data_IF_829156271822
#
_entry.id   IF_829156271822
#
_cell.length_a   1.000
_cell.length_b   1.000
_cell.length_c   1.000
_cell.angle_alpha   90.00
_cell.angle_beta   90.00
_cell.angle_gamma   90.00
#
_symmetry.space_group_name_H-M   'P 1'
#
loop_
_entity.id
_entity.type
_entity.pdbx_description
1 polymer ?
#
# COMPACT_ATOMS: atom_id res chain seq x y z
N UNK A 1 -66.74 23.51 24.13
CA UNK A 1 -65.32 22.71 23.42
C UNK A 1 -64.92 21.06 24.13
N UNK A 2 -64.69 20.23 23.72
CA UNK A 2 -64.48 18.96 24.08
C UNK A 2 -64.14 18.34 22.90
N UNK A 3 -62.68 18.36 22.67
CA UNK A 3 -61.87 17.40 21.30
C UNK A 3 -61.99 15.89 21.78
N UNK A 4 -61.78 15.07 21.35
CA UNK A 4 -61.29 13.38 21.55
C UNK A 4 -59.90 13.57 20.91
N UNK A 5 -58.72 13.11 21.72
CA UNK A 5 -57.42 12.19 21.32
C UNK A 5 -57.68 11.06 19.97
N UNK A 6 -56.35 11.29 19.16
CA UNK A 6 -56.19 9.89 18.62
C UNK A 6 -55.28 9.60 19.12
N UNK A 7 -55.12 8.30 19.38
CA UNK A 7 -53.90 7.06 19.59
C UNK A 7 -52.66 7.06 18.50
N UNK A 8 -51.46 7.04 19.07
CA UNK A 8 -50.78 7.03 18.15
C UNK A 8 -50.87 5.73 17.68
N UNK A 9 -50.38 5.83 16.35
CA UNK A 9 -50.26 4.32 15.74
C UNK A 9 -48.83 4.00 14.97
N UNK A 10 -47.87 3.09 15.53
CA UNK A 10 -46.59 2.69 15.42
C UNK A 10 -46.89 2.17 13.82
N UNK A 11 -46.24 2.94 12.53
CA UNK A 11 -45.66 2.09 11.66
C UNK A 11 -44.19 2.12 11.72
N UNK A 12 -43.06 0.98 11.63
CA UNK A 12 -42.27 0.81 11.29
C UNK A 12 -42.18 0.38 9.67
N UNK A 13 -41.72 1.17 8.84
CA UNK A 13 -41.75 1.07 7.87
C UNK A 13 -39.96 0.93 7.21
N UNK A 14 -40.31 -0.82 7.44
CA UNK A 14 -38.54 -1.51 6.77
C UNK A 14 -38.94 -0.96 5.47
N UNK A 15 -37.46 -0.46 5.12
CA UNK A 15 -37.50 -0.18 3.50
C UNK A 15 -37.18 -1.47 2.74
N UNK A 16 -38.07 -1.79 1.96
CA UNK A 16 -37.52 -3.08 0.83
C UNK A 16 -36.78 -2.42 -0.19
N UNK A 17 -36.13 -2.98 -1.08
CA UNK A 17 -35.11 -2.66 -1.85
C UNK A 17 -35.89 -2.77 -3.54
N UNK A 18 -36.23 -1.52 -4.12
CA UNK A 18 -37.12 -1.41 -5.01
C UNK A 18 -36.26 -2.07 -6.18
N UNK A 19 -36.31 -2.98 -6.89
CA UNK A 19 -35.31 -3.78 -7.98
C UNK A 19 -35.70 -2.67 -9.37
N UNK A 20 -34.67 -2.33 -9.83
CA UNK A 20 -34.62 -1.29 -10.86
C UNK A 20 -35.41 -2.41 -11.99
N UNK A 21 -35.59 -0.70 -13.04
CA UNK A 21 -36.16 -1.69 -13.93
C UNK A 21 -35.29 -2.59 -15.35
N UNK A 22 -35.65 -3.33 -16.31
CA UNK A 22 -34.90 -3.93 -16.87
C UNK A 22 -34.09 -3.50 -17.78
N UNK A 23 -34.14 -1.91 -18.27
CA UNK A 23 -34.17 -1.07 -19.29
C UNK A 23 -32.76 -0.48 -18.32
N UNK A 24 -32.95 0.02 -17.27
CA UNK A 24 -31.81 0.21 -16.28
C UNK A 24 -30.48 -0.34 -16.44
N UNK A 25 -30.83 -1.53 -16.22
CA UNK A 25 -29.75 -2.52 -16.06
C UNK A 25 -29.35 -2.68 -17.28
N UNK A 26 -30.18 -3.01 -18.25
CA UNK A 26 -29.17 -2.91 -20.03
C UNK A 26 -27.84 -1.75 -20.12
N UNK A 27 -28.27 -0.98 -19.38
CA UNK A 27 -27.78 0.47 -19.85
C UNK A 27 -26.20 0.28 -19.05
N UNK A 28 -26.47 -0.09 -17.56
CA UNK A 28 -25.67 -0.06 -16.86
C UNK A 28 -24.58 -1.09 -16.82
N UNK A 29 -24.64 -2.31 -17.44
CA UNK A 29 -23.91 -3.40 -17.18
C UNK A 29 -22.73 -3.42 -18.24
N UNK A 30 -23.03 -2.86 -19.47
CA UNK A 30 -21.68 -2.54 -20.49
C UNK A 30 -21.14 -1.24 -19.61
N UNK A 31 -21.24 -0.54 -19.04
CA UNK A 31 -20.48 0.76 -18.35
C UNK A 31 -19.51 0.06 -17.44
N UNK A 32 -20.68 -0.60 -16.55
CA UNK A 32 -19.97 -0.78 -15.28
C UNK A 32 -18.64 -2.33 -15.79
N UNK A 33 -19.15 -3.35 -16.98
CA UNK A 33 -18.40 -4.05 -17.01
C UNK A 33 -17.01 -3.70 -17.43
N UNK A 34 -17.08 -2.56 -18.28
CA UNK A 34 -15.80 -1.64 -18.98
C UNK A 34 -14.66 -1.24 -17.92
N UNK A 35 -15.51 -0.39 -17.23
CA UNK A 35 -14.69 -0.05 -15.35
C UNK A 35 -14.60 -1.08 -14.75
N UNK A 36 -15.04 -2.40 -14.90
CA UNK A 36 -14.47 -3.08 -13.99
C UNK A 36 -13.14 -3.89 -14.91
N UNK A 37 -12.78 -4.13 -15.76
CA UNK A 37 -11.71 -4.66 -16.49
C UNK A 37 -10.79 -3.43 -16.69
N UNK A 38 -10.95 -2.26 -16.68
CA UNK A 38 -9.58 -1.17 -16.68
C UNK A 38 -9.51 -0.98 -15.19
N UNK A 39 -10.58 -1.27 -14.36
CA UNK A 39 -9.62 -1.34 -12.71
C UNK A 39 -8.77 -2.29 -11.90
N UNK A 40 -9.11 -3.63 -12.77
CA UNK A 40 -8.81 -5.04 -12.30
C UNK A 40 -7.21 -4.82 -12.95
N UNK A 41 -7.11 -4.10 -14.62
CA UNK A 41 -5.92 -3.85 -15.19
C UNK A 41 -4.71 -3.05 -14.42
N UNK A 42 -5.59 -2.06 -14.17
CA UNK A 42 -4.90 -0.99 -13.13
C UNK A 42 -4.01 -1.70 -12.37
N UNK A 43 -5.17 -2.22 -10.92
CA UNK A 43 -4.45 -3.24 -10.33
C UNK A 43 -3.13 -3.82 -10.82
N UNK A 44 -3.67 -5.34 -11.39
CA UNK A 44 -2.61 -6.08 -12.34
C UNK A 44 -1.18 -5.21 -12.45
N UNK A 45 -1.27 -3.71 -13.16
CA UNK A 45 -0.10 -3.07 -13.53
C UNK A 45 0.32 -2.79 -12.35
N UNK A 46 -0.23 -2.54 -11.34
CA UNK A 46 0.33 -1.85 -9.69
C UNK A 46 1.05 -2.54 -9.16
N UNK A 47 0.68 -4.08 -9.57
CA UNK A 47 1.24 -5.29 -8.50
C UNK A 47 2.78 -5.37 -9.54
N UNK A 48 2.92 -5.20 -11.02
CA UNK A 48 4.34 -5.49 -11.00
C UNK A 48 5.21 -4.49 -10.88
N UNK A 49 4.38 -3.07 -10.41
CA UNK A 49 5.25 -1.93 -10.44
C UNK A 49 5.84 -2.04 -9.24
N UNK A 50 5.05 -2.62 -7.99
CA UNK A 50 5.28 -2.98 -6.49
C UNK A 50 6.69 -4.45 -6.75
N UNK A 51 6.68 -4.79 -7.32
CA UNK A 51 7.55 -6.17 -7.59
C UNK A 51 8.90 -4.87 -8.01
N UNK A 52 8.70 -4.13 -8.97
CA UNK A 52 9.96 -3.85 -9.52
C UNK A 52 10.32 -2.77 -8.26
N UNK A 53 9.40 -2.03 -7.80
CA UNK A 53 10.31 -0.70 -6.96
C UNK A 53 10.65 -1.42 -5.46
N UNK A 54 9.78 -2.85 -5.07
CA UNK A 54 10.23 -3.30 -3.79
C UNK A 54 11.83 -4.34 -4.50
N UNK A 55 12.01 -4.76 -5.32
CA UNK A 55 13.26 -5.46 -5.81
C UNK A 55 14.42 -3.94 -6.02
N UNK A 56 14.08 -2.97 -6.35
CA UNK A 56 14.79 -2.16 -6.40
C UNK A 56 15.54 -1.51 -5.04
N UNK A 57 14.50 -1.48 -4.49
CA UNK A 57 14.60 -0.86 -3.03
C UNK A 57 15.45 -2.11 -1.78
N UNK A 58 15.12 -3.05 -1.99
CA UNK A 58 15.97 -4.37 -1.62
C UNK A 58 17.38 -4.16 -2.35
N UNK A 59 17.71 -3.77 -3.61
CA UNK A 59 19.43 -3.90 -4.08
C UNK A 59 19.89 -2.49 -3.30
N UNK A 60 18.96 -1.42 -3.11
CA UNK A 60 19.81 -0.35 -2.80
C UNK A 60 20.01 -0.64 -1.17
N UNK A 61 19.40 -1.29 -0.48
CA UNK A 61 18.98 -1.97 0.88
C UNK A 61 20.77 -2.56 1.32
N UNK A 62 20.79 -3.60 -0.07
CA UNK A 62 21.68 -4.29 0.01
C UNK A 62 23.03 -3.73 0.13
N UNK A 63 22.72 -2.69 -1.06
CA UNK A 63 24.45 -2.02 -1.24
C UNK A 63 24.73 -1.02 0.01
N UNK A 64 23.45 -0.84 0.40
CA UNK A 64 23.52 0.32 2.28
C UNK A 64 24.61 -0.11 3.08
N UNK A 65 23.94 -1.71 3.29
CA UNK A 65 24.33 -2.50 4.46
C UNK A 65 25.59 -2.97 4.10
N UNK A 66 26.11 -2.95 2.68
CA UNK A 66 27.66 -3.67 2.06
C UNK A 66 28.10 -2.73 2.64
N UNK A 67 27.96 -0.96 2.31
CA UNK A 67 29.00 0.05 2.20
C UNK A 67 29.10 0.19 3.97
N UNK A 68 28.21 0.46 4.48
CA UNK A 68 28.05 0.51 5.96
C UNK A 68 29.39 -1.00 6.58
N UNK A 69 28.93 -1.75 6.34
CA UNK A 69 29.85 -2.92 6.92
C UNK A 69 31.24 -2.47 6.63
N UNK A 70 31.36 -2.10 5.49
CA UNK A 70 32.85 -1.53 4.59
C UNK A 70 33.25 -0.59 5.45
N UNK A 71 32.81 0.12 5.28
CA UNK A 71 33.31 1.38 6.61
C UNK A 71 33.51 1.22 8.06
N UNK A 72 32.51 0.28 8.62
CA UNK A 72 32.56 0.01 10.27
C UNK A 72 34.24 -1.19 10.28
N UNK A 73 34.39 -2.02 9.30
CA UNK A 73 35.53 -2.44 9.61
C UNK A 73 36.68 -2.25 8.49
N UNK A 74 36.99 -0.89 8.06
CA UNK A 74 37.80 -0.26 7.40
C UNK A 74 38.95 -0.27 8.71
N UNK A 75 38.97 0.30 9.77
CA UNK A 75 39.67 0.21 10.81
C UNK A 75 41.12 -1.18 10.66
N UNK A 76 39.97 -2.11 10.83
CA UNK A 76 40.46 -3.33 10.91
C UNK A 76 41.12 -3.87 9.34
N UNK A 77 40.78 -3.86 8.42
CA UNK A 77 40.86 -4.00 6.74
C UNK A 77 42.45 -3.94 6.51
N UNK A 78 42.55 -5.21 6.09
CA UNK A 78 44.15 -5.38 5.60
C UNK A 78 44.11 -4.64 4.29
N UNK A 79 45.09 -3.73 4.20
CA UNK A 79 45.09 -2.77 2.59
C UNK A 79 46.66 -3.05 1.59
N UNK A 80 47.22 -4.21 2.72
CA UNK A 80 48.31 -5.02 1.83
C UNK A 80 49.31 -3.68 1.47
N UNK A 81 49.29 -3.35 -0.40
CA UNK A 81 50.88 -2.67 -0.99
C UNK A 81 50.31 -1.51 -0.14
N UNK A 82 49.04 -0.63 -0.54
CA UNK A 82 48.01 0.45 -0.10
C UNK A 82 48.34 1.04 1.30
N UNK A 83 48.70 0.36 2.32
CA UNK A 83 49.01 0.40 3.99
C UNK A 83 50.01 1.92 4.20
N UNK A 84 50.59 2.60 3.16
CA UNK A 84 51.61 2.92 3.43
C UNK A 84 51.43 4.34 2.79
N UNK A 85 50.00 4.31 1.99
CA UNK A 85 49.77 5.40 1.33
C UNK A 85 48.99 6.25 1.82
N UNK A 86 49.52 7.89 2.07
CA UNK A 86 48.77 8.74 3.06
C UNK A 86 47.58 8.88 2.77
N UNK A 87 46.92 8.90 4.33
CA UNK A 87 45.38 9.09 4.06
C UNK A 87 44.50 8.34 3.52
N UNK A 88 44.70 7.22 3.63
CA UNK A 88 43.78 6.10 2.19
C UNK A 88 42.27 5.84 2.93
N UNK A 89 42.65 5.36 4.40
CA UNK A 89 41.51 5.16 5.25
C UNK A 89 40.67 6.00 5.20
N UNK A 90 41.21 7.62 5.42
CA UNK A 90 40.32 8.53 5.35
C UNK A 90 39.73 9.14 4.20
N UNK A 91 40.38 8.99 2.82
CA UNK A 91 39.69 8.43 1.63
C UNK A 91 38.81 7.85 1.52
N UNK A 92 39.18 6.06 1.78
CA UNK A 92 38.23 5.34 1.44
C UNK A 92 37.27 5.67 2.23
N UNK A 93 37.30 5.76 3.76
CA UNK A 93 35.94 5.80 4.62
C UNK A 93 35.29 7.15 4.16
N UNK A 94 35.54 8.57 3.61
CA UNK A 94 34.74 9.44 2.82
C UNK A 94 34.18 9.01 1.29
N UNK A 95 34.74 7.95 0.73
CA UNK A 95 34.08 7.68 -0.31
C UNK A 95 33.02 6.95 0.18
N UNK A 96 33.40 5.66 1.06
CA UNK A 96 32.19 5.08 1.39
C UNK A 96 31.08 5.64 2.05
N UNK A 97 31.17 6.38 2.68
CA UNK A 97 30.09 7.45 3.30
C UNK A 97 29.38 8.22 2.40
N UNK A 98 29.54 8.73 1.45
CA UNK A 98 29.35 9.32 -0.19
C UNK A 98 28.39 8.33 -0.60
N UNK A 99 29.10 6.73 -0.79
CA UNK A 99 28.23 5.55 -1.14
C UNK A 99 26.56 5.42 -0.43
N UNK A 100 27.16 5.49 1.11
CA UNK A 100 25.80 5.13 2.22
C UNK A 100 24.75 6.63 1.52
N UNK A 101 25.17 7.85 1.99
CA UNK A 101 24.29 8.65 1.43
C UNK A 101 23.52 8.47 -0.05
N UNK A 102 24.27 7.80 -0.92
CA UNK A 102 23.76 8.01 -2.28
C UNK A 102 22.67 6.54 -2.11
N UNK A 103 23.12 5.23 -1.89
CA UNK A 103 22.11 4.30 -1.22
C UNK A 103 20.45 4.24 -0.72
N UNK A 104 21.18 5.22 0.49
CA UNK A 104 19.77 5.78 1.13
C UNK A 104 19.11 6.51 0.54
N UNK A 105 19.20 7.69 -0.04
CA UNK A 105 18.28 8.10 -0.85
C UNK A 105 17.71 7.51 -1.92
N UNK A 106 18.52 6.62 -2.68
CA UNK A 106 17.91 5.84 -3.60
C UNK A 106 16.79 4.93 -3.22
N UNK A 107 16.91 4.15 -2.06
CA UNK A 107 15.90 3.39 -1.10
C UNK A 107 14.93 4.13 -0.67
N UNK A 108 15.12 5.54 -0.50
CA UNK A 108 13.93 6.51 -0.12
C UNK A 108 12.79 6.79 -1.29
N UNK A 109 13.87 7.01 -2.20
CA UNK A 109 13.17 6.89 -3.52
C UNK A 109 12.19 5.77 -4.11
N UNK A 110 12.88 4.82 -3.67
CA UNK A 110 12.05 3.09 -4.27
C UNK A 110 10.46 3.11 -3.46
N UNK A 111 10.82 3.10 -1.81
CA UNK A 111 9.90 3.22 -1.17
C UNK A 111 9.07 4.23 -1.20
N UNK A 112 9.12 5.85 -1.40
CA UNK A 112 8.02 6.57 -1.70
C UNK A 112 7.28 5.79 -3.04
N UNK A 113 8.06 5.14 -4.19
CA UNK A 113 7.11 4.56 -5.15
C UNK A 113 6.38 3.72 -4.57
N UNK A 114 6.74 2.36 -4.03
CA UNK A 114 5.87 1.79 -3.38
C UNK A 114 4.82 2.16 -2.61
N UNK A 115 4.92 3.22 -2.31
CA UNK A 115 3.86 3.75 -1.50
C UNK A 115 2.43 4.38 -2.61
N UNK A 116 3.30 5.10 -3.21
CA UNK A 116 2.14 5.78 -4.50
C UNK A 116 2.03 4.38 -5.18
N UNK A 117 2.37 3.64 -5.46
CA UNK A 117 1.50 1.92 -5.89
C UNK A 117 0.30 1.38 -5.07
N UNK A 118 0.75 1.53 -3.72
CA UNK A 118 -0.63 0.89 -2.72
C UNK A 118 -1.41 2.04 -2.72
N UNK A 119 -1.79 3.38 -2.79
CA UNK A 119 -2.55 4.84 -3.34
C UNK A 119 -2.68 4.47 -4.03
N UNK A 120 -2.40 4.21 -5.41
CA UNK A 120 -2.98 3.71 -6.72
C UNK A 120 -3.63 2.57 -6.58
N UNK A 121 -3.33 1.59 -5.85
CA UNK A 121 -4.32 -0.04 -5.40
C UNK A 121 -5.50 0.92 -4.77
N UNK A 122 -5.28 1.27 -3.95
CA UNK A 122 -6.47 1.85 -3.55
C UNK A 122 -7.36 2.63 -3.65
N UNK A 123 -6.88 3.38 -4.66
CA UNK A 123 -8.16 4.50 -5.62
C UNK A 123 -8.14 3.48 -6.43
N UNK A 124 -7.73 2.81 -7.72
CA UNK A 124 -8.63 1.92 -8.36
C UNK A 124 -9.60 0.87 -7.75
N UNK A 125 -9.33 0.31 -6.39
CA UNK A 125 -10.32 -0.67 -5.96
C UNK A 125 -11.70 0.25 -5.30
N UNK A 126 -11.41 1.74 -4.79
CA UNK A 126 -12.95 2.47 -4.55
C UNK A 126 -13.34 2.75 -5.87
N UNK A 127 -12.72 3.21 -7.04
CA UNK A 127 -13.14 3.39 -8.48
C UNK A 127 -14.23 2.02 -8.78
N UNK A 128 -14.12 1.05 -8.43
CA UNK A 128 -15.30 0.00 -9.07
C UNK A 128 -16.30 0.28 -9.11
N UNK A 129 -16.98 1.04 -8.50
CA UNK A 129 -18.85 1.50 -8.74
C UNK A 129 -18.65 2.61 -10.03
N UNK A 130 -20.34 2.27 -10.46
CA UNK A 130 -20.64 3.25 -11.73
C UNK A 130 -21.76 3.86 -11.45
N UNK A 131 -21.93 5.14 -11.34
CA UNK A 131 -22.85 5.74 -10.96
C UNK A 131 -23.42 6.47 -12.11
N UNK A 132 -24.86 7.03 -11.86
CA UNK A 132 -25.55 7.75 -12.92
C UNK A 132 -24.84 9.17 -12.75
N UNK A 133 -24.24 9.79 -14.24
CA UNK A 133 -24.10 11.23 -14.20
C UNK A 133 -25.22 11.57 -14.37
N UNK A 134 -25.48 12.54 -13.72
CA UNK A 134 -26.82 13.64 -13.24
C UNK A 134 -26.57 14.53 -13.93
N UNK A 135 -28.17 14.84 -14.90
CA UNK A 135 -28.33 16.25 -15.43
C UNK A 135 -29.63 15.33 -16.58
N UNK A 136 -30.86 16.45 -16.31
CA UNK A 136 -32.31 15.99 -16.53
C UNK A 136 -32.69 16.04 -18.01
N UNK A 137 -31.30 16.28 -18.93
CA UNK A 137 -31.44 17.25 -20.22
C UNK A 137 -31.47 15.84 -21.71
N UNK A 138 -30.31 15.05 -21.01
CA UNK A 138 -29.93 13.63 -21.82
C UNK A 138 -30.92 12.80 -22.04
N UNK A 139 -31.08 11.67 -23.25
CA UNK A 139 -31.80 10.53 -23.10
C UNK A 139 -30.72 9.60 -23.19
N UNK A 140 -29.36 9.95 -23.17
CA UNK A 140 -28.35 9.09 -23.31
C UNK A 140 -27.99 9.07 -21.35
N UNK A 141 -27.48 7.97 -21.58
CA UNK A 141 -27.63 7.13 -19.71
C UNK A 141 -26.03 7.29 -19.73
N UNK A 142 -25.26 7.98 -18.72
CA UNK A 142 -23.95 8.49 -18.41
C UNK A 142 -23.49 8.08 -17.67
N UNK A 143 -22.26 7.34 -17.14
CA UNK A 143 -21.70 6.81 -16.00
C UNK A 143 -20.74 7.25 -15.85
N UNK A 144 -20.47 7.70 -14.11
CA UNK A 144 -19.29 8.09 -14.15
C UNK A 144 -18.34 7.24 -12.46
N UNK A 145 -17.33 7.47 -12.42
CA UNK A 145 -16.47 6.37 -10.83
C UNK A 145 -16.77 7.30 -9.85
N UNK A 146 -17.49 8.49 -9.90
CA UNK A 146 -18.19 9.19 -8.50
C UNK A 146 -19.29 9.53 -8.51
N UNK A 147 -19.93 9.11 -7.44
CA UNK A 147 -21.30 9.45 -7.12
C UNK A 147 -21.93 11.17 -6.97
N UNK A 148 -22.42 11.46 -7.75
CA UNK A 148 -23.28 12.61 -7.47
C UNK A 148 -24.81 12.46 -6.74
N UNK A 149 -24.96 11.29 -6.86
CA UNK A 149 -26.60 11.30 -6.13
C UNK A 149 -26.06 10.36 -4.70
N UNK A 150 -26.53 10.58 -3.87
CA UNK A 150 -26.64 9.83 -2.41
C UNK A 150 -27.20 8.63 -2.15
N UNK A 151 -28.30 8.44 -3.23
CA UNK A 151 -29.64 7.02 -3.07
C UNK A 151 -28.55 6.08 -4.29
N UNK A 152 -27.24 6.70 -5.04
CA UNK A 152 -27.24 5.44 -5.82
C UNK A 152 -25.62 5.27 -5.54
N UNK A 153 -25.96 3.70 -4.79
CA UNK A 153 -25.10 2.52 -4.62
C UNK A 153 -24.09 2.52 -5.99
N UNK A 154 -24.39 2.41 -7.33
CA UNK A 154 -23.34 2.70 -8.04
C UNK A 154 -22.90 1.06 -8.50
N UNK A 155 -23.91 0.11 -7.87
CA UNK A 155 -23.86 -1.77 -8.16
C UNK A 155 -24.72 -2.15 -8.41
N UNK A 156 -26.09 -1.02 -8.74
CA UNK A 156 -27.42 -1.46 -9.43
C UNK A 156 -28.03 -2.41 -8.51
N UNK A 157 -28.14 -2.61 -7.18
CA UNK A 157 -28.74 -3.17 -6.50
C UNK A 157 -28.03 -5.09 -6.18
N UNK A 158 -26.87 -5.03 -6.56
CA UNK A 158 -26.14 -6.29 -6.09
C UNK A 158 -25.95 -6.87 -7.17
N UNK A 159 -26.63 -6.43 -8.71
CA UNK A 159 -27.23 -7.39 -9.65
C UNK A 159 -25.32 -8.04 -10.30
N UNK A 160 -25.50 -9.41 -10.64
CA UNK A 160 -23.64 -9.60 -11.24
C UNK A 160 -23.96 -8.82 -12.51
N UNK A 161 -22.20 -8.67 -12.58
CA UNK A 161 -22.07 -7.49 -13.24
C UNK A 161 -21.58 -8.27 -14.49
N UNK A 162 -20.79 -9.52 -14.52
CA UNK A 162 -20.59 -10.97 -15.72
C UNK A 162 -20.96 -11.39 -15.37
N UNK A 163 -20.92 -13.13 -15.21
CA UNK A 163 -21.75 -14.13 -15.27
C UNK A 163 -22.06 -14.69 -13.91
N UNK A 164 -21.34 -14.68 -12.99
CA UNK A 164 -21.90 -15.18 -11.28
C UNK A 164 -21.61 -13.78 -10.75
N UNK A 165 -20.52 -12.92 -10.79
CA UNK A 165 -20.23 -12.01 -9.80
C UNK A 165 -20.55 -10.53 -9.58
N UNK A 166 -21.26 -9.42 -8.53
CA UNK A 166 -21.31 -8.17 -8.31
C UNK A 166 -20.17 -7.90 -8.41
N UNK A 167 -20.57 -6.30 -8.14
CA UNK A 167 -19.25 -5.57 -7.81
C UNK A 167 -18.63 -5.46 -6.60
N UNK A 168 -19.55 -5.78 -5.57
CA UNK A 168 -19.39 -5.53 -4.46
C UNK A 168 -18.01 -7.37 -4.67
N UNK A 169 -18.44 -8.09 -4.83
CA UNK A 169 -17.79 -9.58 -4.90
C UNK A 169 -16.07 -9.35 -5.32
N UNK A 170 -15.81 -8.62 -6.51
CA UNK A 170 -14.69 -7.93 -6.94
C UNK A 170 -14.20 -7.02 -5.96
N UNK A 171 -15.04 -6.06 -5.54
CA UNK A 171 -14.55 -5.12 -4.53
C UNK A 171 -13.65 -5.70 -3.25
N UNK A 172 -14.57 -7.04 -2.56
CA UNK A 172 -13.75 -7.80 -1.61
C UNK A 172 -12.49 -8.37 -1.96
N UNK A 173 -12.64 -9.16 -3.35
CA UNK A 173 -11.26 -9.62 -3.41
C UNK A 173 -10.07 -9.13 -3.61
N UNK A 174 -10.74 -7.09 -4.09
CA UNK A 174 -9.49 -6.22 -4.22
C UNK A 174 -9.36 -5.78 -3.16
N UNK A 175 -10.08 -5.80 -1.95
CA UNK A 175 -10.08 -4.99 -0.91
C UNK A 175 -8.92 -6.15 0.15
N UNK A 176 -8.53 -8.19 -0.21
CA UNK A 176 -8.16 -8.76 0.31
C UNK A 176 -6.83 -8.58 -0.05
N UNK A 177 -6.89 -8.47 -1.48
CA UNK A 177 -5.01 -7.96 -2.35
C UNK A 177 -4.90 -6.62 -1.92
N UNK A 178 -5.48 -5.56 -2.00
CA UNK A 178 -4.68 -4.95 -1.30
C UNK A 178 -4.16 -4.57 0.16
N UNK A 179 -4.71 -5.23 1.28
CA UNK A 179 -4.68 -5.26 2.54
C UNK A 179 -3.27 -6.07 2.63
N UNK A 180 -2.74 -7.20 1.77
CA UNK A 180 -1.79 -7.97 1.67
C UNK A 180 -0.67 -6.92 1.41
N UNK A 181 -0.84 -6.34 0.17
CA UNK A 181 0.17 -5.05 0.29
C UNK A 181 0.48 -4.20 1.18
N UNK A 182 -0.53 -3.66 2.22
CA UNK A 182 -0.71 -2.62 3.22
C UNK A 182 0.54 -3.10 3.86
N UNK A 183 -0.19 -4.35 4.65
CA UNK A 183 0.59 -5.12 6.04
C UNK A 183 2.13 -4.80 5.51
N UNK A 184 2.44 -5.20 4.20
CA UNK A 184 3.66 -5.68 3.90
C UNK A 184 4.57 -4.08 3.48
N UNK A 185 3.53 -3.07 3.36
CA UNK A 185 4.09 -2.05 3.20
C UNK A 185 4.78 -1.44 4.42
N UNK A 186 3.84 -1.29 5.10
CA UNK A 186 4.31 -1.05 6.55
C UNK A 186 5.01 -2.01 7.60
N UNK A 187 5.67 -3.72 7.18
CA UNK A 187 7.01 -3.49 7.32
C UNK A 187 7.50 -3.13 6.55
N UNK A 188 7.96 -2.84 5.39
CA UNK A 188 9.07 -2.46 4.14
C UNK A 188 9.52 -1.01 5.15
N UNK A 189 8.42 -0.17 5.36
CA UNK A 189 8.69 1.11 6.26
C UNK A 189 9.56 1.06 7.29
N UNK A 190 9.25 0.03 8.58
CA UNK A 190 10.12 -0.29 9.44
C UNK A 190 11.36 -0.57 9.06
N UNK A 191 11.39 -1.35 7.97
CA UNK A 191 12.95 -1.45 7.63
C UNK A 191 13.48 -0.97 6.92
N UNK A 192 12.81 0.24 5.86
CA UNK A 192 13.55 1.46 5.37
C UNK A 192 13.87 2.45 6.69
N UNK A 193 13.61 2.75 7.65
CA UNK A 193 13.32 3.42 8.58
C UNK A 193 14.90 2.82 9.60
N UNK A 194 15.26 1.75 9.73
CA UNK A 194 16.43 0.91 10.76
C UNK A 194 17.42 1.18 8.95
N UNK A 195 17.25 0.87 8.32
CA UNK A 195 18.37 0.75 7.39
C UNK A 195 18.78 2.10 7.19
N UNK A 196 17.99 3.34 6.97
CA UNK A 196 18.42 4.95 7.31
C UNK A 196 19.11 5.02 7.95
N UNK A 197 18.66 5.25 9.74
CA UNK A 197 19.16 5.17 10.59
C UNK A 197 20.91 5.11 11.17
N UNK A 198 21.05 3.07 9.91
CA UNK A 198 22.57 3.27 10.05
C UNK A 198 23.71 4.21 9.30
N UNK A 199 23.02 4.61 8.16
CA UNK A 199 23.63 5.79 7.49
C UNK A 199 24.09 6.83 7.79
N UNK A 200 23.34 7.27 9.19
CA UNK A 200 23.69 8.63 10.21
C UNK A 200 24.77 8.13 10.90
N UNK A 201 26.14 8.92 10.89
CA UNK A 201 27.08 9.30 11.57
C UNK A 201 26.89 10.55 12.41
N UNK A 202 25.69 10.68 12.57
CA UNK A 202 25.45 12.17 13.99
C UNK A 202 25.70 11.65 15.25
N UNK A 203 26.38 11.73 15.70
CA UNK A 203 26.51 11.01 17.42
C UNK A 203 25.50 11.93 18.26
N UNK A 204 24.43 12.27 17.79
CA UNK A 204 23.32 13.07 18.41
C UNK A 204 21.78 12.46 17.53
N UNK A 205 21.24 11.95 18.71
CA UNK A 205 19.65 11.89 18.87
C UNK A 205 18.95 11.82 18.04
N UNK A 206 19.44 11.76 16.79
CA UNK A 206 17.79 11.71 15.52
C UNK A 206 18.24 10.22 15.03
N UNK A 207 18.09 9.15 15.88
CA UNK A 207 17.14 8.16 15.32
C UNK A 207 15.86 8.52 14.57
N UNK A 208 15.40 7.77 13.78
CA UNK A 208 14.17 7.86 12.73
C UNK A 208 13.31 7.62 13.80
N UNK A 209 12.74 8.62 13.87
CA UNK A 209 11.51 7.97 15.22
C UNK A 209 10.14 7.25 14.12
N UNK A 210 9.54 6.06 14.77
CA UNK A 210 8.72 5.47 14.06
C UNK A 210 7.66 7.06 13.57
N UNK A 211 7.20 7.81 14.67
CA UNK A 211 6.21 8.92 13.78
C UNK A 211 7.30 10.09 13.46
N UNK A 212 8.08 9.72 12.56
CA UNK A 212 8.77 10.97 11.61
C UNK A 212 8.36 10.28 10.37
N UNK A 213 8.22 11.69 9.58
CA UNK A 213 8.15 11.36 8.13
C UNK A 213 9.46 10.74 7.55
N UNK A 214 9.41 10.04 6.98
CA UNK A 214 10.08 9.27 5.99
C UNK A 214 10.92 10.46 4.97
N UNK A 215 9.64 10.88 4.39
CA UNK A 215 9.81 12.18 3.54
C UNK A 215 8.61 13.07 3.33
N UNK A 216 9.22 14.29 2.93
CA UNK A 216 7.89 15.06 2.98
C UNK A 216 6.59 14.58 2.12
N UNK A 217 5.41 14.83 3.16
CA UNK A 217 3.99 14.16 2.65
C UNK A 217 3.58 13.09 2.94
N UNK A 218 4.61 11.93 3.52
CA UNK A 218 4.69 10.57 3.67
C UNK A 218 3.17 10.60 4.49
N UNK A 219 2.86 10.90 5.35
CA UNK A 219 1.31 10.72 6.52
C UNK A 219 0.26 11.06 5.19
N UNK A 220 0.61 12.15 4.62
CA UNK A 220 -0.96 12.14 3.56
C UNK A 220 -0.98 10.73 2.71
N UNK A 221 -0.34 10.63 2.23
CA UNK A 221 0.01 8.83 1.21
C UNK A 221 -0.52 8.01 2.51
N UNK A 222 0.04 7.64 3.25
CA UNK A 222 -0.37 6.81 4.73
C UNK A 222 -1.67 6.38 4.91
N UNK A 223 -2.30 8.24 5.27
CA UNK A 223 -3.65 8.05 5.21
C UNK A 223 -4.11 7.84 3.90
N UNK A 224 -3.80 7.98 3.29
CA UNK A 224 -4.79 7.56 1.98
C UNK A 224 -4.91 5.99 1.33
N UNK A 225 -4.14 5.31 2.23
CA UNK A 225 -3.89 3.99 2.88
C UNK A 225 -4.77 3.87 3.59
N UNK A 226 -5.26 4.26 4.48
CA UNK A 226 -5.73 3.74 6.13
C UNK A 226 -4.79 3.00 6.77
N UNK A 227 -2.91 3.88 6.87
CA UNK A 227 -2.02 3.25 7.20
C UNK A 227 -1.55 4.29 8.19
N UNK A 228 -1.93 5.58 8.52
CA UNK A 228 -1.64 6.43 9.45
C UNK A 228 -3.29 6.13 10.27
N UNK A 229 -3.04 6.58 12.20
CA UNK A 229 -4.00 6.95 12.92
C UNK A 229 -3.84 7.92 13.17
N UNK A 230 -5.60 8.70 13.04
CA UNK A 230 -5.64 10.24 13.17
C UNK A 230 -5.51 10.28 14.80
N UNK A 231 -6.44 9.27 15.70
CA UNK A 231 -5.83 9.36 17.05
C UNK A 231 -4.56 9.40 18.29
N UNK A 232 -3.81 8.30 17.09
CA UNK A 232 -2.45 8.46 17.63
C UNK A 232 -1.94 9.30 17.12
N UNK A 233 -1.87 10.00 16.17
CA UNK A 233 -1.05 10.81 15.05
C UNK A 233 -0.31 10.31 14.78
N UNK A 234 0.21 8.95 14.32
CA UNK A 234 1.73 7.87 13.87
C UNK A 234 0.48 6.68 13.20
N UNK A 235 2.26 6.61 12.15
CA UNK A 235 1.83 5.42 11.47
C UNK A 235 1.52 4.53 11.85
N UNK A 236 0.59 3.37 11.30
CA UNK A 236 -0.02 1.85 12.08
C UNK A 236 1.19 1.42 11.96
N UNK A 237 1.86 0.42 13.09
CA UNK A 237 2.84 -0.30 13.55
C UNK A 237 2.51 -1.59 12.60
N UNK A 238 3.60 -2.51 12.11
CA UNK A 238 3.46 -3.80 11.49
C UNK A 238 2.78 -4.49 11.99
N UNK A 239 1.70 -5.18 11.63
CA UNK A 239 1.12 -6.38 12.62
C UNK A 239 1.54 -7.92 11.13
N UNK A 240 1.85 -8.60 11.66
CA UNK A 240 1.82 -9.89 10.86
C UNK A 240 0.24 -10.65 10.56
N UNK A 241 -0.33 -11.02 9.48
CA UNK A 241 -1.47 -11.72 9.25
C UNK A 241 -1.32 -12.71 10.81
N UNK A 242 -2.76 -12.30 11.01
CA UNK A 242 -2.89 -13.29 12.77
C UNK A 242 -2.30 -12.93 13.71
N UNK A 243 -1.50 -12.29 13.91
CA UNK A 243 -0.65 -11.59 15.31
C UNK A 243 -1.03 -10.37 15.83
N UNK A 244 -1.65 -10.03 16.81
CA UNK A 244 -1.78 -8.53 17.93
C UNK A 244 -0.09 -8.32 18.16
N UNK A 245 0.20 -7.12 17.50
CA UNK A 245 1.51 -6.80 17.68
C UNK A 245 2.07 -6.02 18.70
N UNK A 246 2.42 -6.78 20.03
CA UNK A 246 2.71 -6.12 21.32
C UNK A 246 4.25 -6.03 20.79
N UNK A 247 4.92 -5.56 20.29
CA UNK A 247 6.19 -4.92 19.67
C UNK A 247 6.87 -4.07 20.78
N UNK A 248 7.53 -4.72 21.38
CA UNK A 248 8.26 -3.94 22.70
C UNK A 248 8.78 -2.87 21.77
N UNK A 249 8.79 -1.57 22.12
CA UNK A 249 9.83 -0.39 22.20
C UNK A 249 11.03 -1.00 22.16
N UNK A 250 12.06 -1.51 21.02
CA UNK A 250 13.26 -2.33 20.75
C UNK A 250 13.90 -1.22 20.79
N UNK A 251 14.32 -0.46 21.78
CA UNK A 251 15.13 1.23 22.13
C UNK A 251 16.14 0.72 22.52
N UNK A 252 17.29 -0.41 21.51
CA UNK A 252 18.21 -0.91 21.85
C UNK A 252 19.34 0.14 21.30
N UNK A 253 20.45 1.06 22.39
CA UNK A 253 21.42 1.49 22.50
C UNK A 253 22.35 1.09 21.48
N UNK A 254 22.22 -0.22 20.90
CA UNK A 254 23.00 -0.48 20.08
C UNK A 254 23.15 -1.04 18.75
N UNK A 255 24.24 -0.09 17.76
CA UNK A 255 24.13 0.27 16.13
C UNK A 255 24.01 -1.56 15.68
N UNK A 256 23.20 -2.40 14.58
CA UNK A 256 22.74 -3.71 14.44
C UNK A 256 24.31 -4.07 14.08
N UNK A 257 24.15 -5.51 14.54
CA UNK A 257 25.79 -6.40 13.60
C UNK A 257 24.97 -6.74 12.59
N UNK A 258 26.30 -7.53 11.66
CA UNK A 258 25.81 -8.45 10.35
C UNK A 258 24.63 -9.13 10.26
N UNK A 259 24.31 -9.96 11.98
CA UNK A 259 23.37 -10.62 11.79
C UNK A 259 22.16 -10.15 11.71
N UNK A 260 21.46 -9.26 12.62
CA UNK A 260 20.31 -8.46 12.86
C UNK A 260 19.79 -7.79 11.14
N UNK A 261 21.10 -7.36 10.20
CA UNK A 261 21.13 -6.87 9.31
C UNK A 261 20.77 -7.55 8.27
N UNK A 262 21.59 -8.80 8.01
CA UNK A 262 20.84 -9.65 7.46
C UNK A 262 19.71 -10.41 7.53
N UNK A 263 19.21 -10.30 8.62
CA UNK A 263 17.64 -10.52 9.08
C UNK A 263 17.01 -9.65 8.66
N UNK A 264 16.91 -8.37 8.53
CA UNK A 264 16.18 -7.32 8.08
C UNK A 264 15.86 -7.57 6.33
N UNK A 265 17.96 -7.92 5.35
CA UNK A 265 17.23 -7.89 4.16
C UNK A 265 16.78 -9.25 3.84
N UNK A 266 17.09 -10.48 4.87
CA UNK A 266 15.93 -11.71 4.48
C UNK A 266 14.39 -10.99 4.41
N UNK A 267 13.78 -10.79 5.35
CA UNK A 267 12.59 -10.32 5.81
C UNK A 267 12.14 -9.40 4.77
N UNK A 268 12.88 -8.60 4.04
CA UNK A 268 12.11 -7.92 3.02
C UNK A 268 12.26 -8.81 1.80
N UNK A 269 13.07 -9.45 1.31
CA UNK A 269 12.96 -10.83 0.52
C UNK A 269 11.75 -11.69 0.40
N UNK A 270 11.58 -11.85 1.17
CA UNK A 270 10.18 -12.99 1.88
C UNK A 270 9.27 -12.85 1.79
N UNK A 271 9.01 -11.30 2.10
CA UNK A 271 7.51 -10.49 0.99
C UNK A 271 6.33 -11.37 2.74
N UNK A 272 6.97 -11.06 3.95
CA UNK A 272 6.42 -12.14 4.55
C UNK A 272 4.68 -12.25 4.87
N UNK A 273 3.94 -10.54 4.17
CA UNK A 273 2.83 -10.44 4.78
C UNK A 273 2.02 -10.85 2.90
N UNK A 274 2.37 -11.09 1.95
CA UNK A 274 2.65 -11.32 0.77
C UNK A 274 2.37 -12.89 0.20
N UNK A 275 0.77 -13.16 0.59
CA UNK A 275 0.37 -14.66 -0.19
C UNK A 275 0.96 -14.67 -1.48
N UNK A 276 1.82 -14.65 -2.05
CA UNK A 276 1.90 -15.18 -3.49
C UNK A 276 1.04 -16.22 -4.38
N UNK A 277 0.83 -17.18 -3.69
CA UNK A 277 -0.79 -18.17 -3.55
C UNK A 277 -1.63 -17.56 -4.32
N UNK A 278 -2.04 -17.00 -2.61
CA UNK A 278 -3.67 -16.29 -2.64
C UNK A 278 -3.73 -15.07 -3.54
N UNK A 279 -2.56 -14.52 -4.12
CA UNK A 279 -2.41 -13.20 -4.77
C UNK A 279 -3.23 -13.68 -5.98
N UNK A 280 -2.00 -14.90 -6.84
CA UNK A 280 -2.16 -15.34 -8.18
C UNK A 280 -3.56 -16.16 -8.07
N UNK A 281 -4.42 -16.25 -7.24
CA UNK A 281 -5.41 -17.01 -7.13
C UNK A 281 -6.38 -15.82 -7.24
N UNK A 282 -6.68 -14.83 -6.69
CA UNK A 282 -7.32 -13.72 -7.14
C UNK A 282 -7.46 -13.19 -8.63
N UNK A 283 -6.04 -13.24 -9.12
CA UNK A 283 -6.13 -12.45 -9.91
C UNK A 283 -6.37 -13.57 -11.27
N UNK A 284 -6.27 -14.92 -10.99
CA UNK A 284 -6.56 -15.94 -11.61
C UNK A 284 -8.40 -15.91 -12.19
N UNK A 285 -8.28 -16.02 -10.83
CA UNK A 285 -10.04 -16.20 -10.69
C UNK A 285 -11.05 -14.80 -11.49
N UNK A 286 -10.24 -13.33 -10.94
CA UNK A 286 -10.75 -12.53 -10.98
C UNK A 286 -10.96 -12.22 -12.72
N UNK A 287 -9.65 -12.32 -13.30
CA UNK A 287 -9.33 -12.62 -14.88
C UNK A 287 -10.05 -13.34 -15.66
N UNK A 288 -10.50 -15.08 -15.23
CA UNK A 288 -11.33 -15.68 -15.84
C UNK A 288 -12.87 -15.02 -15.55
N UNK A 289 -13.31 -14.46 -14.60
CA UNK A 289 -14.85 -14.33 -14.20
C UNK A 289 -14.96 -12.30 -15.44
N UNK A 290 -13.91 -11.91 -15.74
CA UNK A 290 -13.78 -10.56 -16.26
C UNK A 290 -13.32 -10.71 -17.93
N UNK A 291 -12.92 -12.09 -18.22
CA UNK A 291 -12.73 -12.30 -19.31
C UNK A 291 -11.23 -11.66 -20.03
N UNK A 292 -10.23 -11.28 -18.93
CA UNK A 292 -8.97 -10.37 -19.43
C UNK A 292 -7.66 -11.37 -18.94
N UNK A 293 -7.02 -11.17 -19.55
CA UNK A 293 -5.88 -11.81 -19.21
C UNK A 293 -5.05 -10.99 -17.96
N UNK A 294 -4.62 -10.84 -16.50
CA UNK A 294 -4.17 -10.14 -15.76
C UNK A 294 -2.91 -10.64 -15.15
N UNK A 295 -1.68 -9.92 -16.30
CA UNK A 295 -0.32 -10.36 -16.19
C UNK A 295 -0.06 -9.67 -15.17
#
# INVERSE_FOLDING_TARGET
MGTPEPKPQSLSSRSSPFPLSSSSERLWRPAAQRNMRNQWSKIASYRQQWLSSSSSARTHATSLVNVYLSQKYMPLMELGALKDMPDIRKKASLKLFKQQEFHGSKLLSSYKDMVAVVVNMVNASQSMRCYLKGGNSSSLVHFSSSSKDVKDTGDCGGVAVFGFWSISSFEKLAEELIHMFKLELSLKRLLVSEFLSISCEVPQGNQFCWSDELYPGEFGDLKACNLYSDETFEPLRPRLKDRKSDMPTLRGNHQPDHEILQVYITTWLAEVNLDVHRVDEIIAVVGEEIHVFLS
#
